data_IF_675318245766
#
_entry.id   IF_675318245766
#
_cell.length_a   1.000
_cell.length_b   1.000
_cell.length_c   1.000
_cell.angle_alpha   90.00
_cell.angle_beta   90.00
_cell.angle_gamma   90.00
#
_symmetry.space_group_name_H-M   'P 1'
#
loop_
_entity.id
_entity.type
_entity.pdbx_description
1 polymer ?
#
# COMPACT_ATOMS: atom_id res chain seq x y z
N UNK A 1 -4.77 -12.07 21.74
CA UNK A 1 -5.64 -11.67 21.00
C UNK A 1 -4.74 -10.47 20.56
N UNK A 2 -4.45 -9.07 21.35
CA UNK A 2 -3.81 -8.12 21.20
C UNK A 2 -2.21 -8.37 20.55
N UNK A 3 -1.59 -9.39 20.77
CA UNK A 3 -0.45 -9.42 20.00
C UNK A 3 -0.20 -9.39 18.96
N UNK A 4 -1.56 -10.32 17.95
CA UNK A 4 -1.82 -10.06 16.19
C UNK A 4 -2.43 -8.83 15.69
N UNK A 5 -2.85 -8.05 16.83
CA UNK A 5 -3.67 -6.27 16.45
C UNK A 5 -2.22 -5.81 16.16
N UNK A 6 -1.65 -5.24 17.36
CA UNK A 6 0.01 -4.83 17.47
C UNK A 6 0.93 -5.19 16.42
N UNK A 7 1.03 -6.88 15.96
CA UNK A 7 2.26 -6.96 14.84
C UNK A 7 1.11 -6.56 13.43
N UNK A 8 0.25 -6.66 13.23
CA UNK A 8 -0.52 -6.14 12.04
C UNK A 8 -0.50 -4.31 12.22
N UNK A 9 -0.43 -3.91 13.13
CA UNK A 9 -0.47 -2.46 12.93
C UNK A 9 1.14 -2.04 12.67
N UNK A 10 2.10 -2.59 13.65
CA UNK A 10 2.97 -2.62 13.08
C UNK A 10 4.00 -2.95 11.60
N UNK A 11 2.91 -4.12 11.09
CA UNK A 11 3.63 -3.96 9.48
C UNK A 11 3.04 -3.20 8.45
N UNK A 12 1.57 -2.84 9.06
CA UNK A 12 0.83 -1.54 8.11
C UNK A 12 1.77 -0.62 8.21
N UNK A 13 2.10 -0.05 8.94
CA UNK A 13 3.13 0.86 9.70
C UNK A 13 4.40 1.05 8.92
N UNK A 14 5.17 -0.11 9.10
CA UNK A 14 6.24 -0.42 8.06
C UNK A 14 6.00 -0.60 6.75
N UNK A 15 5.27 -0.93 5.95
CA UNK A 15 5.02 -0.83 4.42
C UNK A 15 4.68 0.63 3.97
N UNK A 16 3.75 1.44 4.98
CA UNK A 16 3.69 2.88 4.42
C UNK A 16 4.46 3.82 4.79
N UNK A 17 5.28 3.76 5.27
CA UNK A 17 6.88 4.25 5.69
C UNK A 17 7.71 3.79 4.33
N UNK A 18 7.70 2.80 4.00
CA UNK A 18 8.03 2.09 2.69
C UNK A 18 7.84 2.85 1.61
N UNK A 19 6.40 3.13 1.27
CA UNK A 19 5.80 3.77 0.28
C UNK A 19 6.07 5.21 0.34
N UNK A 20 5.77 5.96 1.41
CA UNK A 20 6.62 7.25 1.34
C UNK A 20 7.57 7.34 1.13
N UNK A 21 8.65 6.81 1.46
CA UNK A 21 9.89 6.68 1.29
C UNK A 21 10.26 6.67 -0.48
N UNK A 22 9.92 5.00 -0.89
CA UNK A 22 10.31 4.77 -1.90
C UNK A 22 9.23 5.68 -3.10
N UNK A 23 8.04 5.75 -3.02
CA UNK A 23 6.74 6.11 -3.94
C UNK A 23 5.64 7.37 -3.18
N UNK A 24 6.36 8.75 -3.06
CA UNK A 24 5.62 9.58 -2.18
C UNK A 24 4.24 10.07 -2.69
N UNK A 25 4.24 9.56 -4.05
CA UNK A 25 2.97 9.90 -4.92
C UNK A 25 1.75 9.16 -4.59
N UNK A 26 2.12 7.87 -4.76
CA UNK A 26 1.29 6.83 -3.80
C UNK A 26 0.88 6.93 -2.19
N UNK A 27 1.98 7.66 -1.78
CA UNK A 27 1.87 7.90 -0.39
C UNK A 27 0.46 8.97 -0.22
N UNK A 28 0.27 9.58 -0.72
CA UNK A 28 -0.85 11.33 -0.90
C UNK A 28 -1.90 10.52 -0.82
N UNK A 29 -2.23 9.13 -1.89
CA UNK A 29 -3.38 8.62 -2.14
C UNK A 29 -3.52 7.83 -0.81
N UNK A 30 -3.01 7.03 -0.56
CA UNK A 30 -3.08 6.24 1.03
C UNK A 30 -3.68 7.82 1.67
N UNK A 31 -3.19 8.26 1.91
CA UNK A 31 -3.31 9.11 2.82
C UNK A 31 -4.94 10.02 2.89
N UNK A 32 -5.76 10.08 1.68
CA UNK A 32 -6.81 10.61 1.65
C UNK A 32 -7.75 8.62 1.52
N UNK A 33 -7.92 7.39 2.14
CA UNK A 33 -8.17 6.34 1.74
C UNK A 33 -7.79 5.99 3.36
N UNK A 34 -8.23 6.35 4.86
CA UNK A 34 -8.63 5.73 5.52
C UNK A 34 -8.94 4.71 5.71
N UNK A 35 -8.75 3.92 6.70
CA UNK A 35 -9.12 2.64 7.40
C UNK A 35 -10.78 2.95 7.79
N UNK A 36 -11.81 2.79 7.27
CA UNK A 36 -13.13 2.95 7.05
C UNK A 36 -13.05 1.57 7.94
N UNK A 37 -13.82 1.69 9.41
CA UNK A 37 -14.00 0.49 10.04
C UNK A 37 -15.44 0.02 9.56
N UNK A 38 -15.69 -1.45 9.29
CA UNK A 38 -16.72 -1.61 9.41
C UNK A 38 -18.45 -1.14 9.24
N UNK A 39 -19.21 -0.59 8.78
CA UNK A 39 -20.33 0.46 9.47
C UNK A 39 -20.89 0.03 10.39
N UNK A 40 -20.85 -1.19 11.14
CA UNK A 40 -21.81 -1.83 11.83
C UNK A 40 -20.73 -1.80 13.60
N UNK A 41 -19.79 -1.38 13.31
CA UNK A 41 -18.73 -1.70 14.43
C UNK A 41 -17.68 -0.31 15.00
N UNK A 42 -17.75 -0.62 16.22
CA UNK A 42 -16.98 0.52 16.79
C UNK A 42 -15.70 0.54 17.38
N UNK A 43 -15.23 -0.74 17.19
CA UNK A 43 -13.84 -1.40 16.96
C UNK A 43 -13.34 -1.55 15.75
N UNK A 44 -12.34 -1.13 15.50
CA UNK A 44 -11.24 -2.12 14.41
C UNK A 44 -11.10 -3.61 14.96
N UNK A 45 -11.20 -4.10 14.33
CA UNK A 45 -10.93 -5.80 14.61
C UNK A 45 -9.69 -6.19 13.79
N UNK A 46 -9.25 -7.30 14.41
CA UNK A 46 -8.26 -7.62 13.43
C UNK A 46 -8.56 -8.06 11.62
N UNK A 47 -9.78 -8.61 11.58
CA UNK A 47 -9.93 -8.61 9.74
C UNK A 47 -9.79 -7.12 9.29
N UNK A 48 -10.20 -6.07 9.39
CA UNK A 48 -9.92 -4.85 9.05
C UNK A 48 -8.77 -4.66 9.20
N UNK A 49 -7.79 -4.51 10.18
CA UNK A 49 -6.22 -4.39 9.96
C UNK A 49 -5.63 -5.30 9.07
N UNK A 50 -6.29 -6.62 8.55
CA UNK A 50 -5.68 -7.56 7.85
C UNK A 50 -5.85 -7.42 6.40
N UNK A 51 -7.21 -6.64 6.28
CA UNK A 51 -8.17 -6.07 4.60
C UNK A 51 -7.37 -4.88 4.33
N UNK A 52 -6.81 -4.28 5.16
CA UNK A 52 -6.03 -2.86 5.10
C UNK A 52 -4.53 -3.24 4.40
N UNK A 53 -4.10 -3.72 5.51
CA UNK A 53 -2.58 -4.43 5.11
C UNK A 53 -2.55 -5.12 3.81
N UNK A 54 -3.20 -5.75 3.76
CA UNK A 54 -3.52 -6.55 2.06
C UNK A 54 -3.99 -5.08 0.68
N UNK A 55 -4.77 -4.58 1.21
CA UNK A 55 -5.25 -3.39 0.27
C UNK A 55 -3.73 -2.46 -0.01
N UNK A 56 -2.88 -2.36 0.98
CA UNK A 56 -1.76 -0.91 0.76
C UNK A 56 -0.61 -2.18 0.39
N UNK A 57 -0.07 -3.48 0.71
CA UNK A 57 0.37 -4.63 -0.40
C UNK A 57 0.22 -4.52 -1.81
N UNK A 58 -1.19 -4.60 -2.14
CA UNK A 58 -1.97 -4.57 -2.95
C UNK A 58 -1.60 -3.32 -4.05
N UNK A 59 -1.71 -2.24 -3.12
CA UNK A 59 -1.71 -0.95 -4.33
C UNK A 59 0.13 -0.69 -4.66
N UNK A 60 0.93 -0.66 -3.82
CA UNK A 60 2.40 -0.66 -3.84
C UNK A 60 3.01 -1.86 -5.59
N UNK A 61 2.40 -2.68 -5.43
CA UNK A 61 2.80 -4.12 -6.67
C UNK A 61 2.72 -3.62 -7.56
N UNK A 62 0.79 -2.73 -7.69
CA UNK A 62 0.07 -2.67 -8.64
C UNK A 62 0.96 -1.34 -9.43
N UNK A 63 1.56 -0.58 -8.81
CA UNK A 63 1.95 0.60 -8.89
C UNK A 63 3.61 0.15 -9.32
N UNK A 64 3.92 -0.50 -8.73
CA UNK A 64 5.90 -1.10 -8.94
C UNK A 64 5.88 -1.72 -10.14
N UNK A 65 4.47 -2.11 -10.45
CA UNK A 65 4.61 -2.93 -11.70
C UNK A 65 4.26 -1.94 -13.09
N UNK A 66 3.37 -0.96 -12.69
CA UNK A 66 3.27 0.23 -13.99
C UNK A 66 4.41 1.02 -13.75
N UNK A 67 5.43 1.29 -12.54
CA UNK A 67 6.78 1.89 -13.04
C UNK A 67 7.63 0.88 -14.42
N UNK A 68 7.60 -0.47 -13.84
CA UNK A 68 8.07 -1.38 -14.57
C UNK A 68 7.85 -1.67 -16.12
N UNK A 69 6.93 -2.10 -16.39
CA UNK A 69 6.04 -1.12 -17.65
C UNK A 69 6.28 -0.02 -18.74
N UNK A 70 6.30 0.97 -17.82
CA UNK A 70 6.41 2.40 -18.23
C UNK A 70 8.47 2.51 -18.47
N UNK A 71 9.01 2.27 -17.67
CA UNK A 71 10.81 2.04 -17.96
C UNK A 71 10.95 1.30 -19.39
N UNK A 72 10.53 -0.04 -19.54
CA UNK A 72 10.73 -0.92 -20.38
C UNK A 72 10.19 0.05 -21.38
N UNK A 73 9.49 0.09 -21.64
CA UNK A 73 8.12 1.04 -22.82
C UNK A 73 9.58 2.18 -23.22
N UNK A 74 10.13 3.02 -22.27
CA UNK A 74 11.13 3.70 -22.57
C UNK A 74 12.31 3.34 -23.18
N UNK A 75 12.95 2.42 -22.50
CA UNK A 75 14.15 1.82 -23.31
C UNK A 75 14.12 1.17 -24.99
N UNK A 76 12.55 0.55 -24.94
CA UNK A 76 12.27 0.03 -26.53
C UNK A 76 12.39 1.00 -27.18
N UNK A 77 11.97 2.32 -26.85
CA UNK A 77 12.27 3.57 -27.51
C UNK A 77 13.04 4.17 -28.41
N UNK A 78 14.13 4.64 -26.81
CA UNK A 78 15.49 4.68 -26.73
C UNK A 78 16.61 3.89 -27.66
N UNK A 79 16.31 2.57 -27.81
CA UNK A 79 17.19 1.91 -28.19
C UNK A 79 17.07 1.94 -29.68
N UNK A 80 16.14 2.47 -30.86
CA UNK A 80 15.94 2.80 -32.35
C UNK A 80 16.31 3.88 -32.35
N UNK A 81 17.66 4.87 -31.89
CA UNK A 81 18.49 6.16 -32.28
C UNK A 81 19.58 5.76 -32.21
#
# INVERSE_FOLDING_TARGET
MEAKKSYLTKEILRITLEIQTQFPELYVLLSETPLIPSKHQEEINLNDLRQYLFSIIKQKKDFEKGIKQFKMSRYENDSII
#
